data_IF_357924689576
#
_entry.id   IF_357924689576
#
_cell.length_a   1.000
_cell.length_b   1.000
_cell.length_c   1.000
_cell.angle_alpha   90.00
_cell.angle_beta   90.00
_cell.angle_gamma   90.00
#
_symmetry.space_group_name_H-M   'P 1'
#
loop_
_entity.id
_entity.type
_entity.pdbx_description
1 polymer ?
#
# COMPACT_ATOMS: atom_id res chain seq x y z
N UNK A 1 20.73 5.48 3.29
CA UNK A 1 19.62 6.12 2.50
C UNK A 1 19.95 7.13 1.89
N UNK A 2 18.89 7.54 0.67
CA UNK A 2 19.88 8.84 0.16
C UNK A 2 18.74 9.64 0.54
N UNK A 3 18.99 10.67 1.24
CA UNK A 3 18.43 11.93 1.96
C UNK A 3 17.69 12.82 0.95
N UNK A 4 17.90 13.13 -0.69
CA UNK A 4 16.92 13.44 -1.25
C UNK A 4 16.05 12.82 -2.08
N UNK A 5 15.94 11.52 -2.11
CA UNK A 5 14.63 10.98 -2.09
C UNK A 5 13.64 10.57 -0.77
N UNK A 6 14.10 10.94 0.18
CA UNK A 6 13.36 11.01 1.67
C UNK A 6 12.57 12.33 1.38
N UNK A 7 13.48 13.57 0.70
CA UNK A 7 12.67 14.88 0.83
C UNK A 7 12.08 14.63 -0.63
N UNK A 8 12.37 14.36 -1.44
CA UNK A 8 11.06 13.94 -2.75
C UNK A 8 9.86 13.47 -1.98
N UNK A 9 10.01 12.25 -2.11
CA UNK A 9 8.68 11.51 -1.36
C UNK A 9 8.28 12.52 -0.35
N UNK A 10 8.44 12.93 1.00
CA UNK A 10 7.69 13.79 1.62
C UNK A 10 7.32 15.00 0.74
N UNK A 11 7.84 15.73 0.20
CA UNK A 11 7.81 16.72 -0.77
C UNK A 11 5.94 16.45 -2.06
N UNK A 12 5.80 15.07 -2.14
CA UNK A 12 5.04 14.56 -3.17
C UNK A 12 3.62 14.41 -2.37
N UNK A 13 4.03 13.47 -0.83
CA UNK A 13 3.07 12.77 0.04
C UNK A 13 2.48 13.61 0.08
N UNK A 14 2.86 14.57 0.91
CA UNK A 14 2.31 15.70 1.89
C UNK A 14 1.46 16.11 1.46
N UNK A 15 1.57 17.35 0.17
CA UNK A 15 0.41 17.98 -0.44
C UNK A 15 -0.51 16.76 -1.31
N UNK A 16 -0.47 15.13 -1.62
CA UNK A 16 -1.36 14.48 -2.21
C UNK A 16 -2.00 14.41 -1.01
N UNK A 17 -1.73 13.73 0.24
CA UNK A 17 -2.50 13.21 1.60
C UNK A 17 -3.25 14.87 1.59
N UNK A 18 -2.96 15.72 1.88
CA UNK A 18 -3.84 17.34 2.12
C UNK A 18 -4.69 17.16 0.90
N UNK A 19 -4.67 17.44 -0.26
CA UNK A 19 -5.66 17.11 -1.41
C UNK A 19 -6.42 16.09 -1.31
N UNK A 20 -6.19 14.86 -1.14
CA UNK A 20 -7.19 13.86 -0.91
C UNK A 20 -8.01 13.63 0.16
N UNK A 21 -7.54 13.91 1.73
CA UNK A 21 -8.16 13.76 2.69
C UNK A 21 -8.77 14.98 3.22
N UNK A 22 -8.35 16.37 2.72
CA UNK A 22 -9.13 17.42 3.10
C UNK A 22 -9.61 17.77 1.96
N UNK A 23 -9.39 17.93 0.54
CA UNK A 23 -10.23 18.68 -0.67
C UNK A 23 -10.93 17.77 -1.40
N UNK A 24 -11.00 17.00 -1.82
CA UNK A 24 -11.42 15.81 -2.09
C UNK A 24 -12.87 15.86 -2.17
N UNK A 25 -13.64 15.64 -3.02
CA UNK A 25 -15.45 15.89 -3.03
C UNK A 25 -15.71 14.69 -2.70
N UNK A 26 -17.12 15.01 -1.45
CA UNK A 26 -16.90 13.38 -0.98
C UNK A 26 -18.12 13.28 -1.83
N UNK A 27 -17.80 11.77 -1.76
CA UNK A 27 -18.65 10.59 -2.78
C UNK A 27 -20.17 10.59 -2.45
N UNK A 28 -20.84 10.22 -3.31
CA UNK A 28 -22.23 10.35 -3.42
C UNK A 28 -22.66 9.26 -2.51
N UNK A 29 -22.34 8.77 -1.90
CA UNK A 29 -22.82 7.18 -1.30
C UNK A 29 -21.97 6.86 -0.03
N UNK A 30 -20.65 7.27 0.12
CA UNK A 30 -19.71 6.86 0.89
C UNK A 30 -19.44 8.53 1.54
N UNK A 31 -19.73 9.36 1.30
CA UNK A 31 -19.66 10.92 1.94
C UNK A 31 -18.26 11.01 1.62
N UNK A 32 -17.41 11.35 3.36
CA UNK A 32 -16.15 11.64 3.54
C UNK A 32 -15.51 10.32 3.58
N UNK A 33 -16.14 9.26 3.92
CA UNK A 33 -15.32 7.87 4.30
C UNK A 33 -14.34 7.62 2.67
N UNK A 34 -14.78 7.75 1.95
CA UNK A 34 -14.56 7.20 0.71
C UNK A 34 -12.84 8.01 0.47
N UNK A 35 -12.65 9.16 1.40
CA UNK A 35 -11.22 9.69 1.11
C UNK A 35 -9.92 8.61 1.39
N UNK A 36 -10.93 7.78 2.25
CA UNK A 36 -9.55 6.88 2.37
C UNK A 36 -9.19 5.89 1.64
N UNK A 37 -9.37 6.12 0.24
CA UNK A 37 -9.10 5.39 -0.79
C UNK A 37 -8.05 5.94 -1.03
N UNK A 38 -7.43 7.21 -1.71
CA UNK A 38 -6.20 8.00 -1.18
C UNK A 38 -4.94 7.59 -0.84
N UNK A 39 -5.24 6.59 0.51
CA UNK A 39 -4.16 6.25 1.38
C UNK A 39 -4.55 4.52 0.56
N UNK A 40 -5.30 4.03 0.89
CA UNK A 40 -5.78 2.58 0.64
C UNK A 40 -5.79 1.80 -0.72
N UNK A 41 -5.52 2.99 -1.54
CA UNK A 41 -5.39 1.79 -3.49
C UNK A 41 -4.37 2.14 -3.70
N UNK A 42 -3.31 3.13 -3.44
CA UNK A 42 -1.81 3.60 -3.49
C UNK A 42 -1.43 2.28 -3.04
N UNK A 43 -1.76 1.83 -1.35
CA UNK A 43 -1.54 1.00 -0.17
C UNK A 43 -0.99 -0.40 -0.83
N UNK A 44 -2.53 -1.00 -1.21
CA UNK A 44 -2.81 -2.04 -1.95
C UNK A 44 -2.04 -2.17 -3.28
N UNK A 45 -2.25 -1.16 -3.67
CA UNK A 45 -0.87 -2.11 -5.50
C UNK A 45 1.04 -1.98 -4.87
N UNK A 46 1.40 -0.94 -3.85
CA UNK A 46 2.81 -1.29 -3.78
C UNK A 46 2.72 -2.85 -2.88
N UNK A 47 1.57 -3.00 -2.10
CA UNK A 47 1.99 -4.29 -1.35
C UNK A 47 2.01 -5.19 -2.69
N UNK A 48 1.18 -5.22 -2.98
CA UNK A 48 0.63 -6.64 -4.53
C UNK A 48 1.69 -6.55 -5.64
N UNK A 49 2.55 -5.55 -6.09
CA UNK A 49 3.42 -5.15 -5.96
C UNK A 49 4.57 -5.98 -5.81
N UNK A 50 4.77 -5.42 -4.59
CA UNK A 50 5.71 -6.29 -3.48
C UNK A 50 5.97 -7.77 -3.45
N UNK A 51 4.70 -8.17 -3.50
CA UNK A 51 4.68 -9.82 -3.09
C UNK A 51 4.65 -10.64 -4.51
N UNK A 52 4.36 -9.94 -5.50
CA UNK A 52 4.45 -10.24 -7.32
C UNK A 52 6.23 -10.41 -7.52
N UNK A 53 6.50 -9.20 -7.16
CA UNK A 53 8.02 -9.42 -7.25
C UNK A 53 8.62 -10.01 -6.08
N UNK A 54 8.38 -10.60 -5.08
CA UNK A 54 8.61 -11.88 -4.63
C UNK A 54 8.55 -13.04 -4.93
N UNK A 55 7.23 -13.57 -5.60
CA UNK A 55 7.30 -14.08 -6.11
C UNK A 55 7.99 -14.82 -7.03
N UNK A 56 8.16 -13.59 -8.31
CA UNK A 56 9.27 -13.79 -9.31
C UNK A 56 10.37 -14.07 -8.65
N UNK A 57 10.78 -13.11 -7.55
CA UNK A 57 12.53 -13.57 -7.13
C UNK A 57 12.29 -15.09 -6.91
N UNK A 58 11.20 -15.46 -5.85
CA UNK A 58 11.20 -16.75 -5.52
C UNK A 58 11.49 -17.89 -6.83
N UNK A 59 10.80 -17.65 -7.28
CA UNK A 59 10.92 -18.39 -8.80
C UNK A 59 12.43 -18.29 -9.22
N UNK A 60 12.93 -17.47 -9.27
CA UNK A 60 14.49 -17.22 -10.35
C UNK A 60 15.47 -17.84 -9.04
N UNK A 61 15.01 -17.63 -7.76
CA UNK A 61 16.11 -18.52 -6.68
C UNK A 61 15.97 -20.02 -7.38
N UNK A 62 14.72 -20.56 -7.02
CA UNK A 62 14.41 -22.21 -6.96
C UNK A 62 14.93 -22.49 -8.57
N UNK A 63 14.48 -22.06 -9.85
CA UNK A 63 15.28 -22.42 -10.96
C UNK A 63 16.32 -22.10 -11.09
N UNK A 64 16.82 -20.78 -10.93
CA UNK A 64 18.49 -20.06 -11.73
C UNK A 64 19.17 -20.21 -10.28
N UNK A 65 19.32 -20.23 -9.04
CA UNK A 65 19.65 -20.15 -7.95
C UNK A 65 20.82 -18.59 -8.16
N UNK A 66 20.11 -17.69 -8.27
CA UNK A 66 20.51 -16.80 -8.63
C UNK A 66 20.54 -16.30 -7.09
N UNK A 67 22.14 -15.62 -6.65
CA UNK A 67 21.74 -14.98 -5.54
C UNK A 67 21.46 -13.31 -5.04
N UNK A 68 20.94 -13.17 -6.61
CA UNK A 68 20.85 -11.12 -6.20
C UNK A 68 19.46 -11.54 -6.51
N UNK A 69 18.67 -12.29 -6.56
CA UNK A 69 17.38 -12.43 -6.39
C UNK A 69 16.76 -12.83 -5.55
N UNK A 70 17.67 -13.37 -4.30
CA UNK A 70 17.30 -13.65 -2.74
C UNK A 70 17.61 -12.14 -2.09
N UNK A 71 18.61 -11.44 -2.17
CA UNK A 71 18.45 -9.92 -2.07
C UNK A 71 17.64 -8.99 -2.24
N UNK A 72 17.07 -9.43 -3.73
CA UNK A 72 15.71 -8.68 -4.09
C UNK A 72 15.08 -8.88 -3.07
N UNK A 73 14.43 -10.52 -2.71
CA UNK A 73 13.17 -10.54 -2.17
C UNK A 73 13.86 -10.09 -0.93
N UNK A 74 15.11 -10.27 -0.26
CA UNK A 74 15.05 -9.80 1.23
C UNK A 74 14.34 -8.21 1.95
N UNK A 75 15.16 -7.61 0.52
CA UNK A 75 14.75 -5.87 0.38
C UNK A 75 13.53 -5.60 -0.09
N UNK A 76 12.31 -6.14 -0.82
CA UNK A 76 10.97 -6.24 -0.57
C UNK A 76 10.43 -6.48 0.12
N UNK A 77 10.56 -7.70 0.97
CA UNK A 77 9.56 -8.17 1.76
C UNK A 77 9.26 -6.94 3.04
N UNK A 78 10.22 -6.05 3.71
CA UNK A 78 9.70 -5.37 4.48
C UNK A 78 8.74 -4.01 4.12
N UNK A 79 9.22 -3.69 2.60
CA UNK A 79 8.16 -2.51 2.21
C UNK A 79 6.94 -3.13 1.67
N UNK A 80 6.53 -4.85 0.98
CA UNK A 80 5.57 -5.06 0.70
C UNK A 80 4.79 -5.62 1.91
N UNK A 81 5.25 -5.86 3.25
CA UNK A 81 4.40 -5.70 4.57
C UNK A 81 4.49 -4.45 5.05
N UNK A 82 4.98 -4.02 4.81
CA UNK A 82 4.39 -2.80 5.47
C UNK A 82 2.88 -2.18 4.72
N UNK A 83 3.14 -1.77 3.31
CA UNK A 83 1.89 -1.40 2.92
C UNK A 83 1.14 -2.49 2.74
N UNK A 84 0.83 -3.91 2.87
CA UNK A 84 -0.22 -4.69 3.16
C UNK A 84 -0.65 -4.31 4.33
N UNK A 85 0.16 -4.17 5.53
CA UNK A 85 -0.32 -3.58 6.79
C UNK A 85 -1.21 -2.34 7.01
N UNK A 86 -0.37 -1.48 6.03
CA UNK A 86 -1.52 0.03 5.85
C UNK A 86 -2.67 -0.26 4.86
N UNK A 87 -2.90 -0.74 4.09
CA UNK A 87 -4.01 -1.41 3.22
C UNK A 87 -4.86 -2.24 3.68
N UNK A 88 -4.78 -3.35 4.59
CA UNK A 88 -5.61 -3.62 5.87
C UNK A 88 -6.00 -2.86 6.64
N UNK A 89 -5.56 -2.05 7.48
CA UNK A 89 -6.24 -1.29 8.91
C UNK A 89 -6.53 -0.05 7.93
N UNK A 90 -6.51 0.69 6.60
CA UNK A 90 -7.44 1.28 6.13
C UNK A 90 -8.47 1.08 5.37
N UNK A 91 -8.60 -0.70 5.02
CA UNK A 91 -9.23 -1.37 4.55
C UNK A 91 -10.38 -1.38 6.20
N UNK A 92 -9.86 -1.83 6.65
CA UNK A 92 -11.07 -1.88 8.06
C UNK A 92 -11.90 -0.49 8.28
N UNK A 93 -10.93 0.37 8.42
CA UNK A 93 -11.16 1.74 8.50
C UNK A 93 -12.47 2.27 7.79
N UNK A 94 -12.24 1.75 6.45
CA UNK A 94 -13.29 2.27 5.58
C UNK A 94 -14.45 1.46 5.33
N UNK A 95 -14.37 0.00 6.11
CA UNK A 95 -15.65 -1.21 6.25
C UNK A 95 -16.41 -0.82 7.42
N UNK A 96 -15.93 0.02 8.15
CA UNK A 96 -17.45 0.35 9.24
C UNK A 96 -18.03 1.17 9.04
N UNK A 97 -17.62 2.21 8.31
CA UNK A 97 -18.71 3.28 8.16
C UNK A 97 -19.89 2.41 6.60
N UNK A 98 -19.06 2.29 5.88
CA UNK A 98 -19.60 1.34 4.83
C UNK A 98 -20.51 0.11 4.70
N UNK A 99 -19.82 -0.82 5.86
CA UNK A 99 -21.03 -2.41 5.85
C UNK A 99 -21.18 -2.25 7.37
N UNK A 100 -20.58 -1.33 7.83
CA UNK A 100 -21.40 -1.73 9.57
C UNK A 100 -20.19 -2.42 10.37
N UNK A 101 -19.09 -3.36 9.87
CA UNK A 101 -18.28 -3.87 10.11
C UNK A 101 -17.09 -3.63 9.97
N UNK A 102 -16.29 -4.03 10.30
CA UNK A 102 -14.57 -4.10 10.26
C UNK A 102 -13.91 -4.93 9.03
N UNK A 103 -14.21 -6.36 9.40
CA UNK A 103 -14.11 -7.56 8.50
C UNK A 103 -15.31 -8.01 8.33
N UNK A 104 -15.75 -8.60 7.58
CA UNK A 104 -16.88 -9.67 7.10
C UNK A 104 -16.04 -10.74 6.01
N UNK A 105 -16.43 -11.98 6.77
CA UNK A 105 -15.64 -13.05 5.39
C UNK A 105 -16.70 -14.11 5.37
N UNK A 106 -18.43 -13.91 5.91
CA UNK A 106 -19.14 -14.45 6.03
C UNK A 106 -19.80 -14.33 4.52
#
# INVERSE_FOLDING_TARGET
MLPWLVALSVLLLIPGLIYGLGFAPPEKYQGNSYRVIYIHVPAASIAMAGYVMMAVAGVIVLVWRMKMAEMVAKSVAPIGASFAFICLVTGSIWGKPTWGTWWVWD
#
